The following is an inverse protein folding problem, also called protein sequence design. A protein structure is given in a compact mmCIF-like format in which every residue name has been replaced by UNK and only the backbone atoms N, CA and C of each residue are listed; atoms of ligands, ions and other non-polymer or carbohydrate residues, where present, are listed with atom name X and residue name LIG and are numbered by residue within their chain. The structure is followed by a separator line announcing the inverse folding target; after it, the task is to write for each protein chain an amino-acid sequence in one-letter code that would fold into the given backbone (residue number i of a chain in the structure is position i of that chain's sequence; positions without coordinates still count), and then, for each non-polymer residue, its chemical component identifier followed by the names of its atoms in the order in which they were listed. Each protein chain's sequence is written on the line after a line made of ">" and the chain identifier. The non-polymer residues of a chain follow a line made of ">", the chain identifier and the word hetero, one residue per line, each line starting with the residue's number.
data_IF_726591984147
#
_entry.id   IF_726591984147
#
_cell.length_a   1.000
_cell.length_b   1.000
_cell.length_c   1.000
_cell.angle_alpha   90.00
_cell.angle_beta   90.00
_cell.angle_gamma   90.00
#
_symmetry.space_group_name_H-M   'P 1'
#
loop_
_entity.id
_entity.type
_entity.pdbx_description
1 polymer ?
#
# COMPACT_ATOMS: atom_id res chain seq x y z
N UNK A 1 17.58 60.78 62.72
CA UNK A 1 18.76 61.99 62.43
C UNK A 1 18.74 62.42 61.00
N UNK A 2 18.04 63.82 61.06
CA UNK A 2 18.67 64.75 60.54
C UNK A 2 18.41 64.12 58.42
N UNK A 3 17.27 65.16 57.86
CA UNK A 3 17.20 66.14 57.35
C UNK A 3 18.52 66.68 56.39
N UNK A 4 18.01 67.16 55.26
CA UNK A 4 17.43 68.53 54.66
C UNK A 4 17.02 68.43 52.97
N UNK A 5 16.47 68.16 52.32
CA UNK A 5 15.72 69.73 51.74
C UNK A 5 16.52 70.15 50.40
N UNK A 6 16.22 70.70 49.12
CA UNK A 6 15.71 71.18 48.83
C UNK A 6 16.40 71.65 47.37
N UNK A 7 15.53 72.06 46.30
CA UNK A 7 15.19 73.62 46.01
C UNK A 7 15.01 73.35 44.61
N UNK A 8 13.64 73.56 44.03
CA UNK A 8 13.51 74.05 43.14
C UNK A 8 14.10 74.70 41.74
N UNK A 9 14.22 74.62 40.76
CA UNK A 9 14.11 76.01 39.72
C UNK A 9 13.40 75.28 37.99
N UNK A 10 12.69 75.95 37.86
CA UNK A 10 11.58 76.40 36.35
C UNK A 10 12.19 76.96 35.63
N UNK A 11 12.39 76.47 34.10
CA UNK A 11 12.66 76.77 33.27
C UNK A 11 11.79 76.43 31.73
N UNK A 12 11.07 77.03 31.41
CA UNK A 12 10.22 77.25 30.16
C UNK A 12 10.60 76.72 28.87
N UNK A 13 9.14 75.70 28.14
CA UNK A 13 8.96 75.87 26.43
C UNK A 13 9.63 75.52 26.08
N UNK A 14 10.02 74.92 25.10
CA UNK A 14 9.50 75.44 23.46
C UNK A 14 9.16 73.98 22.51
N UNK A 15 8.06 74.46 22.10
CA UNK A 15 7.25 73.45 21.27
C UNK A 15 7.86 73.04 19.82
N UNK A 16 8.30 72.11 19.75
CA UNK A 16 8.38 71.64 18.15
C UNK A 16 7.60 70.24 17.48
N UNK A 17 6.33 70.71 17.14
CA UNK A 17 5.88 69.25 16.35
C UNK A 17 7.11 68.93 15.87
N UNK A 18 7.23 67.29 16.24
CA UNK A 18 7.92 66.28 14.84
C UNK A 18 6.90 65.26 15.01
N UNK A 19 6.22 65.47 13.37
CA UNK A 19 5.07 64.71 12.88
C UNK A 19 6.23 63.11 12.81
N UNK A 20 5.85 62.09 13.95
CA UNK A 20 6.53 60.45 12.78
C UNK A 20 5.89 59.80 12.57
N UNK A 21 5.72 59.82 11.11
CA UNK A 21 5.06 58.90 10.20
C UNK A 21 5.54 57.72 10.84
N UNK A 22 4.23 56.84 11.48
CA UNK A 22 4.68 55.02 11.91
C UNK A 22 4.68 54.31 10.79
N UNK A 23 5.08 54.54 9.87
CA UNK A 23 5.31 53.25 8.64
C UNK A 23 4.93 51.78 9.78
N UNK A 24 3.98 51.49 9.64
CA UNK A 24 3.24 50.07 10.05
C UNK A 24 3.52 49.03 8.66
N UNK A 25 4.88 48.49 8.99
CA UNK A 25 5.67 47.27 7.93
C UNK A 25 4.44 46.29 8.47
N UNK A 26 3.22 46.21 7.92
CA UNK A 26 2.73 45.12 8.08
C UNK A 26 3.03 43.73 7.84
N UNK A 27 3.75 42.70 8.27
CA UNK A 27 4.38 41.48 8.81
C UNK A 27 2.86 40.80 8.08
N UNK A 28 3.09 40.61 6.54
CA UNK A 28 2.21 39.40 5.74
C UNK A 28 2.46 38.06 6.74
N UNK A 29 1.51 37.84 7.16
CA UNK A 29 1.70 36.32 7.36
C UNK A 29 1.62 35.29 6.54
N UNK A 30 2.42 33.87 6.33
CA UNK A 30 2.50 33.62 5.56
C UNK A 30 1.68 32.75 5.49
N UNK A 31 1.10 32.91 3.98
CA UNK A 31 -0.10 32.27 2.91
C UNK A 31 0.25 30.94 3.47
N UNK A 32 -1.00 30.63 4.30
CA UNK A 32 -1.58 29.12 4.34
C UNK A 32 -1.83 28.83 3.28
N UNK A 33 -0.94 27.77 2.48
CA UNK A 33 -0.64 26.76 1.48
C UNK A 33 -1.53 25.83 1.85
N UNK A 34 -3.14 25.84 1.23
CA UNK A 34 -3.76 24.58 1.51
C UNK A 34 -2.81 23.66 0.78
N UNK A 35 -3.16 22.21 1.75
CA UNK A 35 -2.52 20.95 0.90
C UNK A 35 -2.81 20.63 -0.12
N UNK A 36 -2.49 20.73 -1.32
CA UNK A 36 -3.22 20.59 -2.83
C UNK A 36 -3.83 18.96 -2.84
N UNK A 37 -4.58 19.50 -3.16
CA UNK A 37 -5.96 17.88 -2.89
C UNK A 37 -5.24 16.79 -4.08
N UNK A 38 -4.46 15.73 -3.32
CA UNK A 38 -4.09 14.57 -4.65
C UNK A 38 -5.21 13.86 -5.17
N UNK A 39 -6.19 13.92 -5.89
CA UNK A 39 -7.26 13.23 -6.46
C UNK A 39 -7.18 11.79 -7.13
N UNK A 40 -5.64 11.34 -7.59
CA UNK A 40 -5.59 9.91 -7.98
C UNK A 40 -3.70 9.75 -7.57
N UNK A 41 -3.50 8.49 -7.07
CA UNK A 41 -2.02 8.48 -6.69
C UNK A 41 -1.63 7.11 -7.64
N UNK A 42 -0.34 7.52 -7.55
CA UNK A 42 0.48 6.48 -8.33
C UNK A 42 1.58 5.93 -7.40
N UNK A 43 1.39 4.50 -7.26
CA UNK A 43 2.46 4.34 -6.35
C UNK A 43 3.05 3.00 -6.85
N UNK A 44 3.79 2.34 -5.87
CA UNK A 44 4.34 0.93 -5.77
C UNK A 44 4.65 0.55 -4.64
N UNK A 45 4.34 -1.10 -4.34
CA UNK A 45 4.45 -1.44 -3.10
C UNK A 45 6.34 -2.05 -3.90
N UNK A 46 7.04 -1.87 -2.44
CA UNK A 46 8.61 -1.81 -2.70
C UNK A 46 8.90 -2.59 -1.50
N UNK A 47 8.37 -3.56 -1.34
CA UNK A 47 8.52 -4.32 0.03
C UNK A 47 9.58 -5.16 0.23
N UNK A 48 10.39 -5.60 -1.08
CA UNK A 48 11.33 -6.15 -1.07
C UNK A 48 12.72 -5.64 -1.22
N UNK A 49 12.50 -4.10 -1.23
CA UNK A 49 13.46 -3.32 -1.83
C UNK A 49 14.97 -3.38 -0.39
N UNK A 50 14.40 -3.31 1.19
CA UNK A 50 15.17 -3.79 1.34
C UNK A 50 16.39 -5.14 1.58
N UNK A 51 15.62 -6.06 0.93
CA UNK A 51 15.83 -7.65 1.10
C UNK A 51 17.00 -7.36 0.01
N UNK A 52 16.80 -6.78 -0.96
CA UNK A 52 17.19 -6.51 -2.33
C UNK A 52 18.59 -5.76 -2.52
N UNK A 53 18.16 -4.88 -1.61
CA UNK A 53 19.57 -4.09 -0.96
C UNK A 53 20.85 -4.93 0.08
N UNK A 54 20.14 -5.35 1.06
CA UNK A 54 21.22 -6.21 1.86
C UNK A 54 22.26 -7.29 0.93
N UNK A 55 21.08 -7.43 -0.29
CA UNK A 55 22.28 -8.54 -0.92
C UNK A 55 22.77 -7.86 -2.29
N UNK A 56 23.12 -6.46 -2.23
CA UNK A 56 24.37 -5.67 -2.86
C UNK A 56 22.90 -5.46 -4.25
N UNK A 57 22.12 -5.11 -4.36
CA UNK A 57 21.30 -4.54 -5.25
C UNK A 57 21.42 -2.94 -5.29
N UNK A 58 21.77 -2.65 -6.48
CA UNK A 58 21.65 -0.92 -6.62
C UNK A 58 20.61 -0.66 -7.98
N UNK A 59 19.66 0.57 -7.42
CA UNK A 59 19.03 0.87 -8.62
C UNK A 59 19.53 2.26 -8.90
N UNK A 60 19.67 2.52 -10.57
CA UNK A 60 20.36 3.62 -10.86
C UNK A 60 19.11 4.33 -11.99
N UNK A 61 19.48 5.79 -11.94
CA UNK A 61 18.37 6.35 -12.55
C UNK A 61 18.39 6.50 -14.53
N UNK A 62 17.99 7.00 -14.89
CA UNK A 62 18.29 7.06 -16.55
C UNK A 62 19.75 7.70 -17.02
N UNK A 63 19.88 8.50 -16.02
CA UNK A 63 21.41 8.95 -16.44
C UNK A 63 22.58 8.24 -15.59
N UNK A 64 22.17 7.04 -15.04
CA UNK A 64 23.18 5.97 -14.78
C UNK A 64 23.74 6.67 -13.49
N UNK A 65 23.37 7.22 -12.41
CA UNK A 65 23.25 7.83 -10.93
C UNK A 65 22.98 6.86 -10.39
N UNK A 66 23.32 6.01 -9.29
CA UNK A 66 23.23 5.56 -8.46
C UNK A 66 22.10 6.16 -7.52
N UNK A 67 20.77 5.50 -7.11
CA UNK A 67 19.51 6.01 -6.49
C UNK A 67 19.46 5.23 -5.46
N UNK A 68 18.87 5.72 -4.26
CA UNK A 68 18.05 5.27 -3.26
C UNK A 68 16.49 4.53 -4.07
N UNK A 69 16.11 3.64 -3.71
CA UNK A 69 14.72 2.71 -4.95
C UNK A 69 13.66 3.79 -4.17
N UNK A 70 13.11 4.01 -3.11
CA UNK A 70 12.16 4.52 -2.86
C UNK A 70 11.98 6.78 -3.23
N UNK A 71 13.03 6.92 -3.36
CA UNK A 71 13.67 7.94 -4.15
C UNK A 71 13.48 8.31 -5.59
N UNK A 72 13.93 7.31 -5.95
CA UNK A 72 13.98 6.92 -7.89
C UNK A 72 12.10 6.59 -7.99
N UNK A 73 11.26 5.40 -7.49
CA UNK A 73 9.98 5.93 -7.59
C UNK A 73 9.09 6.83 -7.88
N UNK A 74 9.76 8.12 -6.34
CA UNK A 74 9.41 9.53 -6.75
C UNK A 74 9.54 10.48 -7.82
N UNK A 75 10.98 10.16 -8.79
CA UNK A 75 11.32 10.72 -9.95
C UNK A 75 10.50 10.47 -11.02
N UNK A 76 9.91 9.30 -10.81
CA UNK A 76 8.70 8.52 -11.98
C UNK A 76 7.91 8.96 -11.97
N UNK A 77 7.37 10.07 -10.86
CA UNK A 77 5.99 10.75 -10.29
C UNK A 77 5.47 9.98 -9.80
N UNK A 78 5.63 8.96 -8.82
CA UNK A 78 4.79 8.27 -7.76
C UNK A 78 4.68 8.98 -6.61
N UNK A 79 3.77 8.91 -6.08
CA UNK A 79 3.38 9.59 -4.48
C UNK A 79 2.84 9.07 -3.25
N UNK A 80 2.74 7.94 -3.77
CA UNK A 80 2.58 6.63 -2.63
C UNK A 80 3.10 5.40 -2.75
N UNK A 81 4.14 5.28 -1.09
CA UNK A 81 4.41 3.45 -1.25
C UNK A 81 3.44 2.47 -0.42
N UNK A 82 3.28 1.17 -1.00
CA UNK A 82 3.05 0.00 -0.27
C UNK A 82 3.47 -0.64 0.38
N UNK A 83 3.16 -1.31 1.87
CA UNK A 83 4.25 -1.98 2.41
C UNK A 83 3.65 -2.73 2.95
N UNK A 84 4.55 -4.68 2.55
CA UNK A 84 3.42 -5.47 3.39
C UNK A 84 3.87 -5.62 4.45
N UNK A 85 3.54 -6.26 5.54
CA UNK A 85 4.10 -6.47 6.59
C UNK A 85 3.67 -7.95 7.42
N UNK A 86 4.04 -8.95 7.95
CA UNK A 86 4.38 -10.31 7.77
C UNK A 86 3.97 -10.31 9.75
N UNK A 87 3.31 -11.61 10.19
CA UNK A 87 3.35 -11.78 11.79
C UNK A 87 4.35 -12.10 12.39
N UNK A 88 5.07 -12.88 12.05
CA UNK A 88 6.70 -13.90 12.12
C UNK A 88 7.52 -14.17 11.43
N UNK A 89 8.11 -13.39 10.57
CA UNK A 89 8.75 -13.45 9.33
C UNK A 89 10.30 -14.48 9.72
N UNK A 90 10.54 -15.24 10.93
CA UNK A 90 11.58 -15.03 11.41
C UNK A 90 12.86 -16.13 10.45
N UNK A 91 11.61 -17.21 9.81
CA UNK A 91 12.27 -17.75 9.05
C UNK A 91 12.74 -17.65 7.92
N UNK A 92 12.59 -16.66 7.26
CA UNK A 92 12.57 -15.61 6.38
C UNK A 92 13.29 -14.27 6.77
N UNK A 93 14.43 -14.41 7.53
CA UNK A 93 15.68 -13.18 7.82
C UNK A 93 15.10 -11.87 8.39
N UNK A 94 13.37 -12.16 9.25
CA UNK A 94 12.32 -11.10 9.29
C UNK A 94 12.24 -9.67 8.28
N UNK A 95 12.66 -10.14 7.03
CA UNK A 95 12.07 -9.56 5.90
C UNK A 95 10.65 -9.01 5.99
N UNK A 96 9.85 -7.84 6.36
CA UNK A 96 8.58 -7.69 6.16
C UNK A 96 8.30 -7.77 7.13
N UNK A 97 8.68 -7.81 8.93
CA UNK A 97 8.51 -7.72 10.15
C UNK A 97 8.28 -6.25 10.12
N UNK A 98 7.96 -5.73 11.14
CA UNK A 98 7.22 -3.85 11.63
C UNK A 98 8.42 -3.17 11.59
N UNK A 99 9.92 -3.90 12.27
CA UNK A 99 11.37 -2.64 12.37
C UNK A 99 12.06 -2.71 10.63
N UNK A 100 11.79 -3.77 9.78
CA UNK A 100 11.66 -3.76 8.54
C UNK A 100 10.82 -2.40 7.57
N UNK A 101 9.32 -3.13 7.91
CA UNK A 101 8.11 -1.78 7.41
C UNK A 101 8.69 -0.34 7.87
N UNK A 102 8.86 -0.02 9.39
CA UNK A 102 9.33 1.54 9.56
C UNK A 102 10.64 1.66 8.80
N UNK A 103 11.83 0.88 8.41
CA UNK A 103 12.69 1.54 7.53
C UNK A 103 12.10 2.13 6.12
N UNK A 104 11.33 1.34 5.69
CA UNK A 104 10.96 1.54 4.23
C UNK A 104 9.84 2.92 4.07
N UNK A 105 8.76 2.84 5.47
CA UNK A 105 8.06 3.86 5.42
C UNK A 105 8.80 5.23 6.10
N UNK A 106 9.24 4.92 6.46
CA UNK A 106 10.54 6.33 6.90
C UNK A 106 11.42 7.34 6.01
N UNK A 107 11.36 6.37 4.74
CA UNK A 107 12.27 6.28 3.54
C UNK A 107 10.75 7.45 2.83
N UNK A 108 9.80 6.78 2.53
CA UNK A 108 8.61 7.13 2.21
C UNK A 108 8.50 8.51 2.52
N UNK A 109 7.87 8.67 3.85
CA UNK A 109 7.99 10.01 4.43
C UNK A 109 8.94 10.84 4.38
N UNK A 110 10.09 10.93 4.59
CA UNK A 110 10.84 11.84 4.16
C UNK A 110 10.92 11.79 3.11
N UNK A 111 10.38 11.64 1.57
CA UNK A 111 10.36 12.38 0.40
C UNK A 111 8.88 13.09 0.22
N UNK A 112 8.00 12.69 1.58
CA UNK A 112 6.58 13.23 1.22
C UNK A 112 5.75 12.55 0.45
N UNK A 113 5.68 10.79 0.87
CA UNK A 113 4.61 10.28 0.10
C UNK A 113 4.19 9.57 0.84
N UNK A 114 2.97 9.09 0.73
CA UNK A 114 1.81 8.25 0.99
C UNK A 114 1.93 7.29 1.74
N UNK A 115 1.77 6.55 2.87
CA UNK A 115 1.97 5.06 3.19
C UNK A 115 1.01 4.12 3.06
N UNK A 116 1.05 3.49 2.52
CA UNK A 116 -0.59 2.15 2.22
C UNK A 116 0.57 1.04 3.58
N UNK A 117 -0.22 0.80 4.42
CA UNK A 117 0.38 -0.92 4.75
C UNK A 117 -0.94 -2.21 4.84
N UNK A 118 0.03 -3.12 4.15
CA UNK A 118 -1.00 -4.71 3.65
C UNK A 118 -0.24 -5.49 4.97
N UNK A 119 -1.35 -6.15 5.08
CA UNK A 119 -1.42 -7.17 6.59
C UNK A 119 -1.53 -7.89 5.37
N UNK A 120 -0.82 -8.81 5.69
CA UNK A 120 -0.54 -9.99 5.76
C UNK A 120 -0.34 -10.73 6.67
N UNK A 121 -1.53 -11.73 7.39
CA UNK A 121 -2.13 -12.07 8.46
C UNK A 121 -1.55 -13.42 8.48
N UNK A 122 -0.45 -13.68 7.83
CA UNK A 122 0.71 -14.78 7.80
C UNK A 122 2.17 -14.73 8.39
N UNK A 123 2.76 -15.80 8.65
CA UNK A 123 4.18 -15.63 8.78
C UNK A 123 5.30 -15.06 7.31
N UNK A 124 4.39 -15.52 6.01
CA UNK A 124 4.87 -15.57 4.83
C UNK A 124 3.73 -14.97 4.08
N UNK A 125 3.47 -15.87 2.24
CA UNK A 125 3.01 -15.33 1.81
C UNK A 125 1.44 -15.54 1.82
N UNK A 126 0.60 -14.49 1.96
CA UNK A 126 -0.75 -14.97 1.87
C UNK A 126 -1.75 -14.13 0.73
N UNK A 127 -1.92 -15.39 0.08
CA UNK A 127 -2.99 -15.13 -1.87
C UNK A 127 -3.85 -15.42 -1.64
N UNK A 128 -4.92 -15.21 -2.89
CA UNK A 128 -5.93 -15.99 -2.70
C UNK A 128 -5.62 -18.25 -3.35
N UNK A 129 -4.40 -18.36 -2.86
CA UNK A 129 -4.29 -19.49 -3.24
C UNK A 129 -4.24 -20.62 -1.52
N UNK A 130 -3.43 -19.39 -0.62
CA UNK A 130 -3.25 -20.08 0.42
C UNK A 130 -3.24 -18.43 1.40
N UNK A 131 -3.78 -18.83 2.99
CA UNK A 131 -3.99 -17.58 3.88
C UNK A 131 -3.41 -18.24 5.22
N UNK A 132 -2.36 -18.53 5.43
CA UNK A 132 -1.66 -19.88 6.28
C UNK A 132 -1.78 -18.32 7.74
N UNK A 133 -2.40 -19.46 8.56
CA UNK A 133 -2.49 -19.31 9.82
C UNK A 133 -1.62 -19.38 10.69
N UNK A 134 -0.61 -18.10 11.29
CA UNK A 134 0.51 -17.72 11.56
C UNK A 134 0.65 -18.93 12.73
N UNK A 135 2.24 -19.50 12.55
CA UNK A 135 2.43 -20.52 13.42
C UNK A 135 2.03 -20.41 15.15
N UNK A 136 1.87 -19.49 15.91
CA UNK A 136 1.92 -18.95 16.82
C UNK A 136 0.79 -18.78 17.02
N UNK A 137 -0.27 -18.66 16.42
CA UNK A 137 -2.10 -18.89 16.15
C UNK A 137 -2.56 -20.06 15.93
N UNK A 138 -1.66 -21.15 15.43
CA UNK A 138 -2.41 -22.53 15.71
C UNK A 138 -2.34 -23.13 16.72
N UNK A 139 -3.91 -23.79 16.70
CA UNK A 139 -4.77 -24.43 17.58
C UNK A 139 -5.58 -23.35 18.20
N UNK A 140 -5.59 -22.25 18.46
CA UNK A 140 -6.49 -21.08 18.95
C UNK A 140 -8.06 -21.02 18.19
N UNK A 141 -8.82 -21.07 19.36
CA UNK A 141 -9.99 -21.37 18.78
C UNK A 141 -10.66 -19.46 18.02
N UNK A 142 -11.52 -19.19 17.08
CA UNK A 142 -12.15 -18.18 16.84
C UNK A 142 -11.59 -16.90 17.45
N UNK A 143 -12.23 -17.00 18.93
CA UNK A 143 -12.14 -16.27 19.65
C UNK A 143 -10.89 -15.56 20.28
N UNK A 144 -10.22 -16.40 20.27
CA UNK A 144 -8.33 -15.73 20.22
C UNK A 144 -8.04 -15.76 19.33
N UNK A 145 -7.98 -16.34 18.22
CA UNK A 145 -7.17 -16.03 16.59
C UNK A 145 -7.91 -14.48 16.56
N UNK A 146 -9.04 -14.05 16.35
CA UNK A 146 -9.31 -12.67 16.38
C UNK A 146 -9.15 -11.56 17.28
N UNK A 147 -8.60 -11.89 18.60
CA UNK A 147 -7.91 -11.34 19.02
C UNK A 147 -6.03 -11.20 19.01
N UNK A 148 -6.12 -12.30 18.64
CA UNK A 148 -4.28 -12.17 17.87
C UNK A 148 -4.08 -11.25 17.03
N UNK A 149 -5.14 -11.07 15.82
CA UNK A 149 -5.07 -10.74 14.87
C UNK A 149 -5.14 -8.79 15.19
N UNK A 150 -5.99 -8.88 16.00
CA UNK A 150 -6.73 -7.21 16.98
C UNK A 150 -5.41 -6.85 17.11
N UNK A 151 -4.40 -7.36 17.95
CA UNK A 151 -3.10 -7.53 18.68
C UNK A 151 -2.05 -7.36 18.15
N UNK A 152 -1.80 -7.56 16.98
CA UNK A 152 -0.93 -7.90 15.75
C UNK A 152 -1.09 -6.29 15.34
N UNK A 153 -2.48 -6.16 14.68
CA UNK A 153 -2.79 -4.99 13.85
C UNK A 153 -2.13 -3.91 14.91
N UNK A 154 -2.76 -4.07 16.02
CA UNK A 154 -2.44 -2.49 17.00
C UNK A 154 -1.16 -2.34 16.91
N UNK A 155 -0.21 -3.80 17.60
CA UNK A 155 0.90 -3.41 18.05
C UNK A 155 2.07 -2.76 16.86
N UNK A 156 1.63 -3.37 15.68
CA UNK A 156 2.39 -2.90 14.16
C UNK A 156 2.06 -1.47 14.02
N UNK A 157 0.71 -1.05 14.46
CA UNK A 157 0.18 0.89 13.91
C UNK A 157 1.03 1.33 14.99
N UNK A 158 0.34 0.91 16.32
CA UNK A 158 1.31 1.87 17.46
C UNK A 158 2.87 1.86 17.01
N UNK A 159 3.52 0.18 16.73
CA UNK A 159 5.07 1.15 16.53
C UNK A 159 5.07 2.00 15.47
N UNK A 160 4.37 1.99 14.19
CA UNK A 160 4.67 2.95 13.58
C UNK A 160 4.56 4.15 14.06
N UNK A 161 3.37 4.15 14.88
CA UNK A 161 2.44 5.95 15.59
C UNK A 161 3.60 6.04 16.33
N UNK A 162 4.02 6.03 17.23
CA UNK A 162 5.79 5.66 18.18
C UNK A 162 7.09 6.80 17.38
N UNK A 163 6.82 6.13 16.43
CA UNK A 163 8.04 6.31 15.12
C UNK A 163 7.35 7.64 13.98
N UNK A 164 6.52 8.07 14.14
CA UNK A 164 5.92 9.21 13.59
C UNK A 164 5.45 9.06 12.18
N UNK A 165 5.00 7.62 11.73
CA UNK A 165 4.20 7.32 10.87
C UNK A 165 3.17 7.56 10.81
N UNK A 166 2.07 7.64 9.93
CA UNK A 166 0.98 7.63 9.98
C UNK A 166 0.62 7.25 8.44
N UNK A 167 -0.04 6.00 8.23
CA UNK A 167 -0.27 5.53 7.42
C UNK A 167 -1.62 6.02 7.12
N UNK A 168 -1.84 6.31 5.21
CA UNK A 168 -2.95 6.91 4.75
C UNK A 168 -4.32 5.61 4.33
N UNK A 169 -3.27 4.78 4.40
CA UNK A 169 -4.43 3.33 3.95
C UNK A 169 -3.99 2.32 4.58
N UNK A 170 -4.97 1.55 5.39
CA UNK A 170 -4.16 0.15 5.94
C UNK A 170 -5.36 -0.93 5.14
N UNK A 171 -4.83 -1.99 4.46
CA UNK A 171 -5.32 -3.23 4.13
C UNK A 171 -5.12 -4.47 5.03
N UNK A 172 -6.39 -4.57 5.46
CA UNK A 172 -7.11 -5.46 6.29
C UNK A 172 -7.10 -6.84 5.09
N UNK A 173 -5.64 -7.92 5.58
CA UNK A 173 -5.47 -8.79 4.49
C UNK A 173 -5.18 -8.61 3.21
N UNK A 174 -4.30 -9.78 2.76
CA UNK A 174 -4.25 -9.53 1.49
C UNK A 174 -4.85 -10.18 0.54
N UNK A 175 -5.06 -10.13 -0.75
CA UNK A 175 -6.01 -11.34 -1.79
C UNK A 175 -7.03 -11.98 -1.00
N UNK A 176 -8.03 -11.14 0.04
CA UNK A 176 -9.06 -11.94 1.13
C UNK A 176 -9.69 -12.74 -0.28
N UNK A 177 -9.67 -13.08 -1.32
CA UNK A 177 -10.88 -13.68 -1.90
C UNK A 177 -11.61 -14.85 -1.50
N UNK A 178 -10.50 -15.42 -1.08
CA UNK A 178 -11.09 -16.96 -0.45
C UNK A 178 -11.08 -17.08 0.97
N UNK A 179 -11.47 -15.37 1.49
CA UNK A 179 -11.15 -15.70 2.91
C UNK A 179 -9.32 -15.27 3.59
N UNK A 180 -9.37 -15.02 4.83
CA UNK A 180 -8.22 -14.70 5.36
C UNK A 180 -8.61 -16.03 6.62
N UNK A 181 -6.44 -16.47 6.94
CA UNK A 181 -6.64 -17.27 8.22
C UNK A 181 -7.15 -18.67 8.18
N UNK A 182 -7.05 -19.18 7.37
CA UNK A 182 -7.43 -20.50 6.67
C UNK A 182 -6.01 -20.97 6.09
N UNK A 183 -5.87 -22.29 5.96
CA UNK A 183 -4.31 -23.18 5.90
C UNK A 183 -4.23 -24.06 4.95
N UNK A 184 -3.51 -24.30 4.17
CA UNK A 184 -3.49 -25.10 3.08
C UNK A 184 -1.68 -26.06 4.14
N UNK A 185 -2.12 -27.09 2.99
CA UNK A 185 -0.80 -28.37 3.12
C UNK A 185 0.59 -27.27 2.57
N UNK A 186 1.43 -26.87 3.47
CA UNK A 186 2.94 -26.20 3.17
C UNK A 186 4.13 -27.41 3.13
N UNK A 187 5.17 -27.05 2.07
CA UNK A 187 6.35 -27.97 2.25
C UNK A 187 7.02 -27.18 3.42
N UNK A 188 8.69 -27.44 3.47
CA UNK A 188 9.39 -26.46 4.84
C UNK A 188 9.12 -25.02 5.03
N UNK A 189 9.25 -24.52 3.41
CA UNK A 189 9.38 -23.01 2.98
C UNK A 189 7.92 -22.45 2.79
N UNK A 190 7.46 -23.04 2.92
CA UNK A 190 6.00 -22.32 3.31
C UNK A 190 5.09 -22.17 1.96
N UNK A 191 5.87 -23.31 1.13
CA UNK A 191 4.85 -22.80 -0.36
C UNK A 191 3.63 -23.94 -0.52
N UNK A 192 3.05 -24.29 -1.31
CA UNK A 192 2.06 -24.98 -1.45
C UNK A 192 1.94 -26.56 -1.54
N UNK A 193 1.75 -27.68 -1.46
CA UNK A 193 1.98 -28.53 -1.56
C UNK A 193 0.49 -28.72 -2.62
N UNK A 194 0.80 -29.29 -3.95
CA UNK A 194 -0.56 -30.01 -4.45
C UNK A 194 -0.64 -31.88 -3.98
N UNK A 195 -2.07 -31.90 -4.09
CA UNK A 195 -1.77 -33.23 -4.35
C UNK A 195 -1.88 -34.25 -5.82
N UNK A 196 -1.88 -35.38 -6.14
CA UNK A 196 -1.50 -36.06 -7.35
C UNK A 196 -2.22 -35.65 -8.43
N UNK A 197 -3.69 -34.61 -8.01
CA UNK A 197 -4.86 -34.35 -8.98
C UNK A 197 -4.40 -32.72 -9.49
N UNK A 198 -3.45 -32.36 -8.56
CA UNK A 198 -2.95 -30.75 -8.77
C UNK A 198 -3.56 -29.79 -7.68
N UNK A 199 -5.07 -30.41 -6.62
CA UNK A 199 -5.64 -29.68 -5.91
C UNK A 199 -4.87 -29.38 -4.77
N UNK A 200 -5.33 -27.90 -4.18
CA UNK A 200 -4.71 -27.69 -3.10
C UNK A 200 -5.61 -28.55 -1.66
N UNK A 201 -4.85 -28.81 -0.92
CA UNK A 201 -5.13 -29.53 0.15
C UNK A 201 -5.44 -28.30 1.55
N UNK A 202 -6.50 -27.90 1.61
CA UNK A 202 -6.99 -27.18 3.02
C UNK A 202 -6.63 -27.94 4.32
N UNK A 203 -6.00 -27.56 5.13
CA UNK A 203 -5.84 -28.07 6.30
C UNK A 203 -6.51 -27.37 7.41
N UNK A 204 -6.76 -26.69 7.30
CA UNK A 204 -7.50 -25.47 8.75
C UNK A 204 -8.55 -24.63 7.35
N UNK A 205 -9.51 -24.35 8.24
CA UNK A 205 -10.96 -23.23 7.02
C UNK A 205 -11.80 -22.33 7.84
N UNK A 206 -10.99 -22.30 9.32
CA UNK A 206 -11.84 -20.97 9.96
C UNK A 206 -11.89 -19.86 9.26
N UNK A 207 -11.13 -19.13 8.65
CA UNK A 207 -11.51 -18.06 8.23
C UNK A 207 -11.69 -17.93 6.57
N UNK A 208 -12.25 -19.55 6.25
CA UNK A 208 -11.99 -19.60 4.87
C UNK A 208 -13.41 -19.41 4.07
N UNK A 209 -13.79 -17.89 3.71
CA UNK A 209 -15.14 -17.42 3.00
C UNK A 209 -16.13 -18.17 2.31
N UNK A 210 -15.62 -19.83 1.67
CA UNK A 210 -17.08 -20.41 1.65
C UNK A 210 -17.63 -21.37 2.80
N UNK A 211 -16.40 -21.49 3.48
CA UNK A 211 -17.00 -22.75 4.42
C UNK A 211 -16.83 -22.01 5.81
N UNK A 212 -17.25 -20.38 6.36
CA UNK A 212 -16.78 -20.18 7.74
C UNK A 212 -17.15 -18.53 6.60
N UNK A 213 -18.07 -18.24 6.34
CA UNK A 213 -18.07 -16.77 5.69
C UNK A 213 -18.27 -15.72 7.01
N UNK A 214 -19.17 -16.62 8.06
CA UNK A 214 -19.33 -15.41 9.40
C UNK A 214 -18.02 -15.08 10.19
N UNK A 215 -17.11 -15.86 10.32
CA UNK A 215 -15.62 -16.28 10.84
C UNK A 215 -15.17 -15.29 10.11
N UNK A 216 -14.60 -14.88 9.04
CA UNK A 216 -14.02 -14.56 7.58
C UNK A 216 -14.52 -13.00 8.24
N UNK A 217 -15.94 -12.66 8.27
CA UNK A 217 -16.36 -11.46 8.04
C UNK A 217 -15.77 -11.15 9.23
N UNK A 218 -15.57 -12.07 10.67
CA UNK A 218 -15.43 -11.41 12.15
C UNK A 218 -14.16 -11.09 11.99
N UNK A 219 -12.76 -11.66 11.72
CA UNK A 219 -11.57 -11.31 11.43
C UNK A 219 -11.38 -10.35 10.88
N UNK A 220 -12.31 -9.60 9.47
CA UNK A 220 -11.86 -8.66 8.86
C UNK A 220 -12.46 -7.36 9.84
N UNK A 221 -13.81 -7.43 10.26
CA UNK A 221 -14.04 -6.21 11.63
C UNK A 221 -12.98 -6.39 12.41
N UNK A 222 -12.60 -7.14 13.04
CA UNK A 222 -11.80 -7.43 14.54
C UNK A 222 -10.41 -6.38 13.57
N UNK A 223 -9.84 -6.55 12.67
CA UNK A 223 -8.91 -5.87 11.89
C UNK A 223 -9.23 -4.40 11.67
N UNK A 224 -10.52 -3.95 11.27
CA UNK A 224 -11.32 -2.71 11.00
C UNK A 224 -11.09 -1.95 12.47
N UNK A 225 -11.86 -2.69 13.27
CA UNK A 225 -11.33 -1.69 14.56
C UNK A 225 -10.43 -1.47 15.07
N UNK A 226 -9.58 -2.52 14.49
CA UNK A 226 -8.22 -2.24 15.27
C UNK A 226 -7.15 -1.14 14.78
N UNK A 227 -7.37 -1.25 13.50
CA UNK A 227 -6.89 0.00 12.62
C UNK A 227 -7.44 1.32 13.39
N UNK A 228 -8.97 1.48 13.09
CA UNK A 228 -9.70 2.85 13.62
C UNK A 228 -9.48 2.97 14.84
N UNK A 229 -9.05 2.29 16.49
CA UNK A 229 -8.53 2.20 17.59
C UNK A 229 -6.89 3.61 17.70
N UNK A 230 -6.31 2.71 16.60
CA UNK A 230 -4.89 3.71 16.49
C UNK A 230 -4.71 4.84 15.95
N UNK A 231 -5.28 4.54 14.26
CA UNK A 231 -5.39 5.54 13.38
C UNK A 231 -6.99 5.85 12.47
N UNK A 232 -8.04 6.85 13.39
CA UNK A 232 -9.36 6.68 13.35
C UNK A 232 -9.58 7.27 11.63
N UNK A 233 -8.72 8.02 11.57
CA UNK A 233 -8.92 8.92 9.99
C UNK A 233 -7.83 7.93 8.55
N UNK A 234 -7.42 6.60 9.60
CA UNK A 234 -6.89 6.07 8.00
C UNK A 234 -8.06 5.40 7.30
N UNK A 235 -7.87 5.15 6.16
CA UNK A 235 -8.73 4.93 5.27
C UNK A 235 -8.69 2.89 5.35
N UNK A 236 -9.48 2.30 5.95
CA UNK A 236 -9.31 0.45 5.81
C UNK A 236 -9.64 -0.13 4.07
N UNK A 237 -8.96 -0.71 3.69
CA UNK A 237 -9.13 -1.31 2.56
C UNK A 237 -9.82 -2.66 2.57
N UNK A 238 -10.40 -3.52 1.75
CA UNK A 238 -11.06 -4.93 1.75
C UNK A 238 -9.88 -4.99 0.11
N UNK A 239 -8.87 -6.06 -0.10
CA UNK A 239 -8.07 -6.10 -0.77
C UNK A 239 -8.53 -7.50 -1.93
N UNK A 240 -8.91 -7.96 -2.60
CA UNK A 240 -9.50 -8.53 -3.95
C UNK A 240 -8.48 -8.91 -4.60
N UNK A 241 -8.44 -10.04 -5.55
CA UNK A 241 -7.89 -10.52 -7.28
C UNK A 241 -9.13 -10.21 -8.28
N UNK A 242 -8.13 -10.62 -9.18
CA UNK A 242 -9.06 -10.49 -10.18
C UNK A 242 -10.36 -9.50 -10.52
N UNK A 243 -9.67 -8.43 -10.38
CA UNK A 243 -10.15 -6.80 -10.18
C UNK A 243 -11.31 -6.55 -11.28
N UNK A 244 -11.20 -7.58 -12.37
CA UNK A 244 -11.85 -7.70 -13.15
C UNK A 244 -13.48 -8.36 -13.31
N UNK A 245 -13.36 -9.18 -12.59
CA UNK A 245 -14.48 -10.45 -11.67
C UNK A 245 -15.48 -9.33 -11.05
N UNK A 246 -16.50 -9.35 -11.88
CA UNK A 246 -17.65 -8.47 -11.13
C UNK A 246 -18.42 -9.70 -9.55
N UNK A 247 -18.43 -11.15 -10.64
CA UNK A 247 -19.04 -12.06 -9.33
C UNK A 247 -18.52 -12.04 -8.47
N UNK A 248 -17.37 -12.23 -8.48
CA UNK A 248 -16.17 -12.23 -7.40
C UNK A 248 -16.53 -10.88 -6.39
N UNK A 249 -16.06 -10.09 -6.66
CA UNK A 249 -16.44 -8.70 -5.94
C UNK A 249 -17.85 -8.78 -5.17
N UNK A 250 -18.97 -9.18 -6.23
CA UNK A 250 -19.97 -9.18 -5.56
C UNK A 250 -20.26 -10.58 -4.52
N UNK A 251 -19.94 -11.54 -5.05
CA UNK A 251 -19.75 -12.63 -3.51
C UNK A 251 -19.03 -12.45 -2.66
N UNK A 252 -17.83 -11.89 -2.24
CA UNK A 252 -17.55 -12.20 -1.70
C UNK A 252 -17.60 -10.89 -0.49
N UNK A 253 -18.05 -9.12 -1.14
CA UNK A 253 -18.02 -8.11 -0.28
C UNK A 253 -19.60 -8.14 0.02
N UNK A 254 -20.35 -8.47 -0.47
CA UNK A 254 -21.87 -8.95 0.20
C UNK A 254 -21.41 -10.07 1.32
N UNK A 255 -20.58 -11.17 1.81
CA UNK A 255 -20.23 -11.60 2.37
C UNK A 255 -19.93 -11.26 3.60
N UNK A 256 -19.11 -9.77 3.77
CA UNK A 256 -18.41 -8.92 4.52
C UNK A 256 -19.63 -8.22 4.70
N UNK A 257 -20.32 -7.33 4.29
CA UNK A 257 -21.47 -6.61 4.50
C UNK A 257 -22.50 -7.18 5.59
N UNK A 258 -22.83 -8.53 4.99
CA UNK A 258 -24.02 -9.01 5.64
C UNK A 258 -23.89 -9.38 6.75
N UNK A 259 -22.52 -9.46 7.11
CA UNK A 259 -22.03 -10.14 8.77
C UNK A 259 -21.57 -8.83 9.05
N UNK A 260 -22.00 -7.56 9.01
CA UNK A 260 -21.45 -6.63 9.43
C UNK A 260 -20.19 -6.03 9.31
N UNK A 261 -19.10 -6.45 8.85
CA UNK A 261 -18.21 -6.04 8.39
C UNK A 261 -18.09 -4.53 7.91
N UNK A 262 -17.63 -3.81 7.94
CA UNK A 262 -17.29 -2.81 7.14
C UNK A 262 -15.82 -2.57 6.73
N UNK A 263 -15.68 -1.54 5.58
CA UNK A 263 -14.35 -0.97 5.21
C UNK A 263 -14.67 0.06 3.92
N UNK A 264 -13.89 0.93 4.02
CA UNK A 264 -13.84 2.18 3.60
C UNK A 264 -13.59 2.70 1.86
N UNK A 265 -12.68 1.54 1.54
CA UNK A 265 -12.44 1.44 0.09
C UNK A 265 -11.72 0.00 -0.23
N UNK A 266 -12.52 -0.30 -1.76
CA UNK A 266 -11.98 -1.36 -1.98
C UNK A 266 -11.05 -1.77 -2.88
N UNK A 267 -9.88 -2.49 -2.36
CA UNK A 267 -8.39 -2.66 -3.41
C UNK A 267 -8.97 -4.00 -4.06
N UNK A 268 -8.07 -3.68 -5.77
CA UNK A 268 -7.91 -4.56 -7.18
C UNK A 268 -7.03 -4.89 -6.67
N UNK A 269 -6.08 -5.79 -7.33
CA UNK A 269 -5.35 -6.43 -8.26
C UNK A 269 -5.82 -6.57 -9.66
N UNK A 270 -4.80 -6.26 -10.29
CA UNK A 270 -5.55 -5.95 -11.97
C UNK A 270 -3.93 -6.52 -13.05
N UNK A 271 -3.86 -7.68 -12.95
CA UNK A 271 -2.57 -8.47 -13.54
C UNK A 271 -2.67 -9.21 -14.86
N UNK A 272 -3.10 -7.91 -16.38
CA UNK A 272 -3.18 -8.85 -17.44
C UNK A 272 -2.53 -9.80 -17.70
N UNK A 273 -1.16 -10.26 -17.67
CA UNK A 273 -0.81 -11.11 -17.96
C UNK A 273 -1.32 -12.83 -17.02
N UNK A 274 -1.28 -12.75 -15.99
CA UNK A 274 -1.86 -13.51 -14.60
C UNK A 274 -3.08 -14.14 -15.02
N UNK A 275 -4.23 -13.00 -15.91
CA UNK A 275 -5.40 -13.09 -16.24
C UNK A 275 -5.27 -13.81 -17.55
N UNK A 276 -4.34 -13.82 -18.87
CA UNK A 276 -4.10 -14.47 -19.59
C UNK A 276 -3.68 -16.01 -19.81
N UNK A 277 -2.80 -15.88 -18.43
CA UNK A 277 -2.11 -17.31 -18.13
C UNK A 277 -3.40 -18.28 -17.27
N UNK A 278 -4.17 -17.62 -16.28
CA UNK A 278 -4.82 -18.43 -15.34
C UNK A 278 -6.39 -18.60 -15.92
N UNK A 279 -6.99 -17.84 -16.97
CA UNK A 279 -8.33 -17.24 -17.22
C UNK A 279 -8.19 -17.38 -18.69
N UNK A 280 -7.80 -17.18 -19.17
CA UNK A 280 -7.72 -17.05 -20.41
C UNK A 280 -8.49 -15.53 -21.53
N UNK A 281 -7.96 -14.68 -19.95
CA UNK A 281 -8.77 -13.52 -21.05
C UNK A 281 -7.43 -12.81 -21.17
N UNK A 282 -7.64 -11.85 -22.97
CA UNK A 282 -6.90 -10.84 -23.13
C UNK A 282 -6.94 -9.70 -22.00
N UNK A 283 -5.32 -8.77 -22.23
CA UNK A 283 -5.54 -7.54 -21.95
C UNK A 283 -6.32 -6.56 -21.85
N UNK A 284 -7.17 -7.37 -23.11
CA UNK A 284 -8.08 -5.72 -23.37
C UNK A 284 -9.46 -6.13 -22.39
N UNK A 285 -9.42 -7.51 -22.54
CA UNK A 285 -10.64 -7.60 -21.62
C UNK A 285 -10.38 -7.58 -20.20
N UNK A 286 -9.10 -7.52 -19.98
CA UNK A 286 -9.34 -7.64 -18.21
C UNK A 286 -9.04 -6.30 -18.29
N UNK A 287 -8.34 -5.02 -18.60
CA UNK A 287 -8.61 -4.14 -18.28
C UNK A 287 -10.03 -3.42 -18.26
N UNK A 288 -10.50 -4.03 -19.38
CA UNK A 288 -11.83 -2.75 -20.29
C UNK A 288 -12.92 -3.47 -18.73
N UNK A 289 -12.67 -4.90 -18.42
CA UNK A 289 -13.37 -5.38 -17.31
C UNK A 289 -13.30 -4.97 -15.72
N UNK A 290 -12.57 -4.44 -15.46
CA UNK A 290 -11.88 -4.16 -14.12
C UNK A 290 -12.60 -2.48 -14.10
N UNK A 291 -12.06 -1.87 -14.89
CA UNK A 291 -12.73 -0.58 -15.38
C UNK A 291 -13.82 -0.81 -15.19
N UNK A 292 -15.07 -1.10 -15.53
CA UNK A 292 -16.16 -1.52 -15.66
C UNK A 292 -17.00 -1.86 -14.24
N UNK A 293 -15.82 -2.66 -13.33
CA UNK A 293 -16.09 -3.43 -12.06
C UNK A 293 -15.70 -2.14 -10.93
N UNK A 294 -14.84 -1.53 -11.51
CA UNK A 294 -14.89 0.10 -10.77
C UNK A 294 -16.03 0.54 -10.08
N UNK A 295 -16.98 0.92 -11.44
CA UNK A 295 -18.01 1.65 -11.54
C UNK A 295 -19.40 1.09 -10.95
N UNK A 296 -19.11 -0.24 -10.72
CA UNK A 296 -19.77 -1.46 -10.34
C UNK A 296 -20.03 -1.30 -8.89
N UNK A 297 -19.03 -1.57 -8.18
CA UNK A 297 -18.20 -1.33 -6.66
C UNK A 297 -18.48 -0.13 -6.18
N UNK A 298 -18.00 0.69 -6.46
CA UNK A 298 -18.71 2.38 -6.67
C UNK A 298 -19.92 2.66 -6.26
N UNK A 299 -20.79 2.49 -7.07
CA UNK A 299 -22.15 2.67 -7.02
C UNK A 299 -23.03 1.22 -5.84
N UNK A 300 -22.64 0.26 -6.15
CA UNK A 300 -23.15 -1.15 -5.07
C UNK A 300 -22.86 -0.57 -3.63
N UNK A 301 -21.76 -0.45 -3.42
CA UNK A 301 -20.98 -0.15 -2.01
C UNK A 301 -20.85 1.49 -1.77
N UNK A 302 -20.66 2.18 -2.42
CA UNK A 302 -20.80 3.57 -1.96
C UNK A 302 -19.50 4.29 -1.29
N UNK A 303 -18.64 3.16 -1.86
CA UNK A 303 -16.91 3.65 -1.44
C UNK A 303 -16.08 3.74 -2.55
N UNK A 304 -15.19 4.49 -2.35
CA UNK A 304 -14.02 4.75 -3.32
C UNK A 304 -13.53 3.30 -3.62
N UNK A 305 -12.50 3.46 -4.73
CA UNK A 305 -12.23 2.09 -5.22
C UNK A 305 -10.76 2.37 -5.59
N UNK A 306 -9.47 1.55 -5.55
CA UNK A 306 -8.14 1.88 -5.87
C UNK A 306 -7.65 0.31 -6.52
N UNK A 307 -6.85 0.27 -7.32
CA UNK A 307 -6.20 -0.53 -7.88
C UNK A 307 -4.67 -0.60 -7.25
N UNK A 308 -4.84 -1.45 -6.08
CA UNK A 308 -3.61 -1.64 -5.35
C UNK A 308 -2.63 -2.34 -5.62
N UNK A 309 -2.66 -3.24 -6.31
CA UNK A 309 -1.86 -4.32 -6.96
C UNK A 309 -2.02 -4.00 -8.92
N UNK A 310 -0.65 -4.03 -9.84
CA UNK A 310 -1.05 -4.16 -10.85
C UNK A 310 0.72 -4.59 -11.53
N UNK A 311 1.06 -5.06 -12.93
CA UNK A 311 2.27 -5.69 -12.97
C UNK A 311 1.93 -6.12 -14.51
N UNK A 312 3.52 -5.62 -15.41
CA UNK A 312 3.57 -5.78 -16.56
C UNK A 312 4.77 -6.83 -16.65
N UNK A 313 4.12 -7.43 -17.94
CA UNK A 313 5.64 -8.76 -18.20
C UNK A 313 7.14 -8.31 -18.72
N UNK A 314 8.05 -7.95 -17.96
CA UNK A 314 9.60 -7.86 -18.19
C UNK A 314 10.36 -8.77 -18.28
N UNK A 315 10.14 -10.06 -18.15
CA UNK A 315 11.23 -11.44 -18.40
C UNK A 315 10.71 -12.40 -19.68
N UNK A 316 11.32 -12.20 -19.74
CA UNK A 316 11.58 -14.06 -21.01
C UNK A 316 11.14 -15.29 -19.98
N UNK A 317 10.75 -16.18 -20.64
CA UNK A 317 10.86 -17.94 -20.01
C UNK A 317 11.69 -18.03 -18.97
N UNK A 318 12.98 -17.38 -19.70
CA UNK A 318 14.43 -17.89 -19.16
C UNK A 318 14.94 -16.93 -18.27
N UNK A 319 13.58 -16.02 -17.94
CA UNK A 319 13.82 -15.09 -16.50
C UNK A 319 14.88 -13.98 -16.90
N UNK A 320 15.09 -13.50 -18.40
CA UNK A 320 15.57 -12.69 -18.83
C UNK A 320 14.85 -11.52 -19.43
N UNK A 321 15.51 -10.16 -19.40
CA UNK A 321 14.84 -9.13 -19.31
C UNK A 321 14.35 -9.41 -21.06
N UNK A 322 12.93 -9.17 -21.37
CA UNK A 322 12.01 -9.31 -22.61
C UNK A 322 12.74 -8.11 -23.39
N UNK A 323 11.64 -8.76 -24.93
CA UNK A 323 12.33 -7.88 -26.09
C UNK A 323 11.99 -6.42 -25.73
N UNK A 324 12.35 -5.33 -26.61
CA UNK A 324 11.53 -4.13 -26.59
C UNK A 324 10.68 -4.05 -26.77
N UNK A 325 9.84 -4.74 -27.50
CA UNK A 325 8.58 -4.82 -28.33
C UNK A 325 7.18 -5.49 -27.10
N UNK A 326 7.87 -6.27 -26.23
CA UNK A 326 6.89 -6.75 -24.71
C UNK A 326 7.24 -5.30 -23.83
N UNK A 327 8.30 -4.90 -23.70
CA UNK A 327 8.36 -3.70 -22.91
C UNK A 327 7.46 -2.81 -23.22
N UNK A 328 7.73 -2.57 -24.33
CA UNK A 328 6.53 -1.30 -25.17
C UNK A 328 5.26 -1.78 -24.84
N UNK A 329 4.57 -2.59 -25.05
CA UNK A 329 3.34 -3.32 -24.72
C UNK A 329 3.20 -3.43 -23.63
N UNK A 330 3.81 -3.13 -22.35
CA UNK A 330 3.74 -3.51 -20.84
C UNK A 330 3.61 -1.99 -20.17
N UNK A 331 4.32 -0.67 -21.08
CA UNK A 331 4.27 0.70 -20.96
C UNK A 331 2.35 1.02 -21.54
N UNK A 332 2.39 0.75 -22.66
CA UNK A 332 1.04 1.18 -23.48
C UNK A 332 -0.27 0.30 -22.50
N UNK A 333 0.15 -1.19 -21.96
CA UNK A 333 -0.73 -1.53 -20.73
C UNK A 333 -0.99 -0.09 -19.72
N UNK A 334 0.13 -0.39 -18.97
CA UNK A 334 0.09 0.33 -17.80
C UNK A 334 -0.07 2.13 -18.09
N UNK A 335 0.33 2.62 -18.94
CA UNK A 335 -0.18 4.26 -19.69
C UNK A 335 -2.02 4.15 -19.24
N UNK A 336 -2.12 2.70 -20.45
CA UNK A 336 -4.05 2.90 -20.28
C UNK A 336 -4.83 2.90 -19.20
N UNK A 337 -4.12 1.60 -18.28
CA UNK A 337 -4.55 1.54 -16.82
C UNK A 337 -4.79 2.54 -15.82
N UNK A 338 -3.71 3.50 -16.12
CA UNK A 338 -3.78 4.87 -15.05
C UNK A 338 -4.32 5.68 -15.72
N UNK A 339 -4.58 5.69 -17.42
CA UNK A 339 -5.27 6.92 -17.54
C UNK A 339 -6.70 6.35 -17.49
N UNK A 340 -7.37 5.42 -17.93
CA UNK A 340 -8.63 4.92 -17.86
C UNK A 340 -9.17 4.84 -16.35
N UNK A 341 -8.16 4.66 -15.30
CA UNK A 341 -8.80 4.73 -13.66
C UNK A 341 -8.68 5.94 -13.16
N UNK A 342 -8.44 6.79 -13.71
CA UNK A 342 -8.70 8.34 -13.87
C UNK A 342 -9.82 8.17 -13.97
N UNK A 343 -10.29 8.12 -15.42
CA UNK A 343 -11.42 8.56 -15.86
C UNK A 343 -12.66 7.72 -15.11
N UNK A 344 -12.97 6.41 -14.83
CA UNK A 344 -13.33 6.18 -13.80
C UNK A 344 -13.86 6.12 -12.42
N UNK A 345 -12.99 7.23 -12.13
CA UNK A 345 -12.87 7.69 -10.80
C UNK A 345 -12.46 7.23 -10.07
N UNK A 346 -11.33 5.94 -10.00
CA UNK A 346 -10.48 5.32 -9.26
C UNK A 346 -9.64 5.99 -8.33
N UNK A 347 -8.79 5.88 -7.50
CA UNK A 347 -8.33 6.63 -6.18
C UNK A 347 -6.83 6.59 -6.69
N UNK A 348 -6.18 5.18 -7.55
CA UNK A 348 -5.43 5.19 -7.74
C UNK A 348 -4.18 3.69 -8.37
N UNK A 349 -3.44 4.13 -9.03
CA UNK A 349 -2.54 2.67 -9.05
C UNK A 349 -1.56 2.39 -8.42
N UNK A 350 -1.03 1.42 -8.08
CA UNK A 350 0.19 0.60 -7.50
C UNK A 350 0.98 -0.66 -8.11
N UNK A 351 2.20 -0.19 -8.40
CA UNK A 351 3.24 -1.51 -9.08
C UNK A 351 3.32 -2.35 -8.43
N UNK A 352 3.14 -3.42 -8.61
CA UNK A 352 3.96 -4.35 -7.23
C UNK A 352 5.27 -5.08 -7.73
N UNK A 353 6.09 -4.67 -6.69
CA UNK A 353 7.38 -5.26 -6.66
C UNK A 353 8.26 -4.63 -8.24
N UNK A 354 7.87 -3.31 -8.45
CA UNK A 354 8.61 -2.90 -9.78
C UNK A 354 10.23 -3.16 -9.80
N UNK A 355 10.69 -2.94 -8.56
CA UNK A 355 12.24 -2.92 -7.98
C UNK A 355 12.79 -4.48 -8.60
N UNK A 356 12.07 -5.38 -8.63
CA UNK A 356 12.50 -6.62 -8.89
C UNK A 356 13.30 -6.58 -10.17
N UNK A 357 13.98 -7.41 -10.85
CA UNK A 357 14.92 -7.86 -11.82
C UNK A 357 14.03 -9.03 -12.55
N UNK A 358 14.28 -9.60 -13.95
CA UNK A 358 13.55 -10.37 -14.73
C UNK A 358 13.73 -11.90 -14.07
N UNK A 359 14.59 -11.82 -13.49
CA UNK A 359 15.10 -13.23 -12.51
C UNK A 359 14.84 -13.47 -11.34
N UNK A 360 13.96 -12.41 -10.57
CA UNK A 360 13.50 -12.33 -9.37
C UNK A 360 11.68 -12.34 -9.49
N UNK A 361 11.43 -11.27 -10.23
CA UNK A 361 9.91 -11.05 -10.31
C UNK A 361 9.33 -11.38 -11.98
N UNK A 362 8.91 -12.17 -12.54
CA UNK A 362 8.51 -11.71 -14.08
C UNK A 362 7.97 -10.62 -14.40
N UNK A 363 7.11 -9.98 -13.28
CA UNK A 363 6.52 -8.71 -13.87
C UNK A 363 7.00 -7.22 -13.09
N UNK A 364 8.12 -7.57 -12.58
CA UNK A 364 8.98 -6.69 -11.93
C UNK A 364 9.23 -5.26 -13.20
N UNK A 365 9.88 -4.57 -13.13
CA UNK A 365 10.16 -3.56 -14.20
C UNK A 365 11.66 -2.81 -14.29
N UNK A 366 12.89 -3.51 -14.41
CA UNK A 366 13.85 -3.27 -13.88
C UNK A 366 14.69 -3.88 -14.65
N UNK A 367 15.78 -3.64 -15.24
CA UNK A 367 16.72 -4.44 -16.09
C UNK A 367 18.00 -5.50 -14.90
N UNK A 368 18.39 -6.51 -15.40
CA UNK A 368 19.22 -7.13 -14.26
C UNK A 368 20.50 -6.34 -13.60
N UNK A 369 20.80 -4.73 -14.47
CA UNK A 369 21.45 -3.85 -13.76
C UNK A 369 20.80 -3.32 -12.75
N UNK A 370 19.90 -3.11 -12.96
CA UNK A 370 18.98 -2.01 -11.70
C UNK A 370 18.89 -1.02 -12.30
N UNK A 371 18.73 -0.87 -13.56
CA UNK A 371 17.75 0.37 -14.50
C UNK A 371 16.05 0.25 -14.45
N UNK A 372 15.49 1.06 -14.57
CA UNK A 372 14.06 1.38 -14.98
C UNK A 372 14.06 0.75 -16.52
N UNK A 373 13.34 0.22 -16.49
CA UNK A 373 12.45 -0.64 -17.81
C UNK A 373 11.72 0.55 -18.64
N UNK A 374 11.12 0.45 -19.99
CA UNK A 374 10.25 1.31 -20.71
C UNK A 374 9.01 1.30 -20.05
N UNK A 375 8.63 0.46 -19.22
CA UNK A 375 7.40 0.44 -18.59
C UNK A 375 7.32 1.36 -17.30
N UNK A 376 7.98 1.08 -16.94
CA UNK A 376 8.15 2.67 -15.93
C UNK A 376 7.83 4.38 -16.24
N UNK A 377 8.06 4.31 -17.36
CA UNK A 377 7.71 5.64 -17.88
C UNK A 377 6.33 5.85 -18.25
N UNK A 378 5.37 4.67 -18.04
CA UNK A 378 4.19 5.22 -17.54
C UNK A 378 3.63 6.31 -16.60
N UNK A 379 4.47 5.57 -15.67
CA UNK A 379 4.14 6.75 -14.24
C UNK A 379 4.49 8.47 -14.67
N UNK A 380 5.13 8.54 -15.48
CA UNK A 380 5.59 10.34 -15.52
C UNK A 380 4.50 11.28 -16.17
N UNK A 381 3.46 10.21 -16.80
CA UNK A 381 2.10 10.65 -17.95
C UNK A 381 1.37 11.49 -16.71
#
# INVERSE_FOLDING_TARGET
>A
MKSKLGLWLLASACWGLMSCSSSSTKVEEPEKVEPEVVDFYKGADISWVTELESKGQKFYNANGEERECTALMKEYGMNAIRLRVWVDPSKHDNWCNQEDLLVKAKRAKALGMEVMVDFHYSDWWADPAKQNIPASWKGHSYEEMKKDLANHTKEVLQFLKNNGITPKWVQVGNETTNGMLWSVKTNEQGWEIKDENGNTTITESMGHATRNPEQYAGFFKAGYEAVKEIFPDAIVIVHLDNGWDENLYNWNLDILKNNGAKFDMIGMSLYPYWSEIYNGKSAEETIGGCMANIQKMKAKYGCDVMIVETGMLCADEQGKLASASVLEDGYNQLARIIKESKEVGCKGVFYWEPECKPGQYKLGAFTEDGFPTRIMDAFKE
#
